data_IF_860725106489
#
_entry.id   IF_860725106489
#
_cell.length_a   1.000
_cell.length_b   1.000
_cell.length_c   1.000
_cell.angle_alpha   90.00
_cell.angle_beta   90.00
_cell.angle_gamma   90.00
#
_symmetry.space_group_name_H-M   'P 1'
#
loop_
_entity.id
_entity.type
_entity.pdbx_description
1 polymer ?
#
# COMPACT_ATOMS: atom_id res chain seq x y z
N UNK A 1 56.97 -42.10 -53.14
CA UNK A 1 56.81 -41.77 -51.82
C UNK A 1 56.20 -40.35 -52.21
N UNK A 2 54.98 -40.31 -51.57
CA UNK A 2 54.55 -39.02 -51.55
C UNK A 2 53.62 -39.39 -50.48
N UNK A 3 53.38 -38.52 -49.02
CA UNK A 3 52.96 -38.49 -48.22
C UNK A 3 52.40 -36.72 -47.66
N UNK A 4 51.35 -36.30 -48.20
CA UNK A 4 50.74 -34.81 -47.38
C UNK A 4 49.42 -34.87 -47.01
N UNK A 5 49.59 -34.65 -45.71
CA UNK A 5 48.82 -34.72 -44.66
C UNK A 5 48.04 -33.47 -44.85
N UNK A 6 46.64 -33.73 -44.69
CA UNK A 6 45.39 -32.92 -44.07
C UNK A 6 45.62 -32.03 -42.90
N UNK A 7 45.66 -30.61 -42.67
CA UNK A 7 45.31 -30.42 -41.78
C UNK A 7 43.66 -30.37 -40.89
N UNK A 8 43.84 -30.91 -39.83
CA UNK A 8 42.79 -31.13 -38.70
C UNK A 8 42.15 -29.94 -38.36
N UNK A 9 40.53 -30.02 -38.36
CA UNK A 9 39.96 -28.58 -37.63
C UNK A 9 39.69 -28.65 -36.15
N UNK A 10 39.81 -27.55 -35.25
CA UNK A 10 39.31 -27.96 -33.75
C UNK A 10 38.02 -27.92 -33.19
N UNK A 11 37.50 -28.65 -32.53
CA UNK A 11 36.63 -29.07 -31.97
C UNK A 11 36.05 -27.60 -30.99
N UNK A 12 35.29 -27.23 -31.32
CA UNK A 12 34.65 -25.99 -30.63
C UNK A 12 33.88 -26.51 -29.38
N UNK A 13 34.12 -27.14 -28.18
CA UNK A 13 33.34 -26.58 -27.14
C UNK A 13 31.87 -26.15 -26.71
N UNK A 14 31.38 -26.88 -26.77
CA UNK A 14 29.70 -26.55 -26.54
C UNK A 14 29.49 -25.94 -25.49
N UNK A 15 29.00 -25.03 -24.88
CA UNK A 15 28.81 -24.27 -23.66
C UNK A 15 27.53 -24.40 -23.03
N UNK A 16 27.07 -24.93 -22.49
CA UNK A 16 26.10 -25.68 -22.06
C UNK A 16 25.14 -24.23 -21.44
N UNK A 17 23.78 -23.47 -22.49
CA UNK A 17 23.58 -22.54 -22.28
C UNK A 17 22.54 -22.92 -21.19
N UNK A 18 22.83 -22.82 -19.82
CA UNK A 18 21.95 -22.69 -18.59
C UNK A 18 20.97 -21.66 -18.47
N UNK A 19 20.50 -21.32 -19.02
CA UNK A 19 18.80 -20.31 -18.65
C UNK A 19 19.01 -20.61 -17.55
N UNK A 20 19.57 -19.20 -17.01
CA UNK A 20 18.92 -18.98 -15.28
C UNK A 20 17.41 -18.72 -15.54
N UNK A 21 16.62 -19.98 -14.52
CA UNK A 21 15.10 -19.52 -14.82
C UNK A 21 15.29 -18.25 -13.56
N UNK A 22 15.09 -17.52 -14.07
CA UNK A 22 14.33 -16.05 -13.58
C UNK A 22 13.18 -16.14 -12.29
N UNK A 23 13.87 -16.18 -11.70
CA UNK A 23 12.37 -16.64 -10.61
C UNK A 23 11.46 -16.21 -10.48
N UNK A 24 10.17 -16.13 -11.16
CA UNK A 24 9.15 -15.19 -11.18
C UNK A 24 8.99 -14.08 -9.81
N UNK A 25 9.01 -12.94 -10.05
CA UNK A 25 8.78 -11.88 -9.01
C UNK A 25 7.89 -12.30 -8.01
N UNK A 26 7.61 -12.32 -6.81
CA UNK A 26 6.58 -12.86 -5.63
C UNK A 26 5.51 -12.13 -6.25
N UNK A 27 3.99 -12.54 -6.22
CA UNK A 27 2.90 -11.88 -6.49
C UNK A 27 2.80 -10.53 -5.87
N UNK A 28 3.44 -10.08 -4.27
CA UNK A 28 3.54 -8.63 -4.09
C UNK A 28 3.82 -7.57 -5.06
N UNK A 29 4.94 -8.36 -5.95
CA UNK A 29 5.46 -7.15 -6.41
C UNK A 29 4.69 -6.69 -7.82
N UNK A 30 3.44 -7.41 -7.69
CA UNK A 30 2.36 -7.16 -9.07
C UNK A 30 1.86 -5.84 -8.88
N UNK A 31 2.00 -5.19 -7.82
CA UNK A 31 1.24 -3.53 -8.02
C UNK A 31 2.44 -2.56 -6.34
N UNK A 32 2.67 -1.71 -6.54
CA UNK A 32 3.55 -1.40 -5.61
C UNK A 32 2.47 -0.89 -4.24
N UNK A 33 1.56 -0.69 -4.40
CA UNK A 33 0.59 -0.76 -3.11
C UNK A 33 0.75 -2.57 -2.25
N UNK A 34 0.68 -3.57 -2.97
CA UNK A 34 1.20 -4.53 -2.11
C UNK A 34 2.62 -4.52 -1.80
N UNK A 35 3.65 -3.87 -2.41
CA UNK A 35 5.11 -4.20 -2.27
C UNK A 35 4.72 -3.22 -0.61
N UNK A 36 4.12 -1.73 -0.50
CA UNK A 36 4.25 -1.35 0.32
C UNK A 36 3.82 -1.92 1.60
N UNK A 37 3.00 -2.58 1.66
CA UNK A 37 1.60 -3.73 2.46
C UNK A 37 3.11 -4.67 3.11
N UNK A 38 3.61 -5.10 1.69
CA UNK A 38 4.44 -6.26 2.47
C UNK A 38 5.31 -5.86 3.29
N UNK A 39 6.11 -4.97 2.68
CA UNK A 39 6.93 -4.48 3.24
C UNK A 39 7.13 -3.56 4.72
N UNK A 40 6.02 -2.92 5.31
CA UNK A 40 5.36 -3.13 6.20
C UNK A 40 4.81 -3.73 7.60
N UNK A 41 4.12 -4.55 6.72
CA UNK A 41 4.21 -6.55 7.20
C UNK A 41 5.71 -6.97 7.70
N UNK A 42 6.64 -7.43 7.20
CA UNK A 42 8.03 -7.21 7.09
C UNK A 42 8.37 -6.37 8.47
N UNK A 43 8.12 -5.26 8.48
CA UNK A 43 9.05 -4.27 9.29
C UNK A 43 8.42 -4.24 10.94
N UNK A 44 7.14 -5.45 10.86
CA UNK A 44 7.10 -5.52 12.49
C UNK A 44 8.00 -6.35 13.37
N UNK A 45 8.26 -5.87 14.68
CA UNK A 45 9.06 -6.49 15.53
C UNK A 45 8.75 -7.93 15.52
N UNK A 46 10.49 -8.31 15.73
CA UNK A 46 9.99 -10.02 15.78
C UNK A 46 9.31 -10.20 16.85
N UNK A 47 8.34 -11.48 16.91
CA UNK A 47 7.32 -11.67 17.63
C UNK A 47 7.79 -11.92 19.31
N UNK A 48 9.15 -12.10 19.28
CA UNK A 48 9.71 -11.98 20.92
C UNK A 48 8.95 -10.79 21.60
N UNK A 49 8.85 -10.78 22.99
CA UNK A 49 8.15 -9.83 23.88
C UNK A 49 9.53 -9.17 24.21
N UNK A 50 10.57 -8.31 23.42
CA UNK A 50 11.02 -7.61 23.49
C UNK A 50 10.48 -6.13 24.07
N UNK A 51 11.23 -5.76 25.09
CA UNK A 51 10.94 -4.22 25.75
C UNK A 51 11.16 -3.30 24.94
N UNK A 52 9.85 -2.43 24.94
CA UNK A 52 10.19 -0.88 23.76
C UNK A 52 10.61 -0.39 23.43
N UNK A 53 10.73 -0.59 21.61
CA UNK A 53 11.66 -0.19 20.89
C UNK A 53 12.04 1.01 21.53
N UNK A 54 13.35 1.04 21.19
CA UNK A 54 13.71 2.87 21.75
C UNK A 54 13.11 4.06 21.03
N UNK A 55 12.82 5.54 21.23
CA UNK A 55 12.71 6.30 20.56
C UNK A 55 13.54 6.64 19.13
N UNK A 56 14.63 6.32 19.51
CA UNK A 56 15.57 6.22 18.07
C UNK A 56 14.93 5.16 16.92
N UNK A 57 15.18 3.58 17.28
CA UNK A 57 14.29 2.82 16.98
C UNK A 57 12.98 3.16 15.57
N UNK A 58 12.16 3.78 17.05
CA UNK A 58 10.83 4.12 16.57
C UNK A 58 10.88 4.99 15.18
N UNK A 59 11.53 6.39 15.48
CA UNK A 59 12.23 7.10 14.43
C UNK A 59 12.77 6.60 12.97
N UNK A 60 14.08 5.48 13.37
CA UNK A 60 14.36 5.02 12.22
C UNK A 60 13.63 4.53 11.73
N UNK A 61 12.60 3.53 11.88
CA UNK A 61 11.79 2.80 11.74
C UNK A 61 10.73 3.85 10.45
N UNK A 62 10.16 4.52 10.73
CA UNK A 62 8.98 5.92 10.61
C UNK A 62 9.99 6.68 9.30
N UNK A 63 11.20 6.97 9.16
CA UNK A 63 11.95 7.02 8.47
C UNK A 63 12.34 6.18 6.89
N UNK A 64 12.74 4.98 7.44
CA UNK A 64 12.55 4.00 6.32
C UNK A 64 11.18 4.11 5.68
N UNK A 65 9.75 3.63 6.16
CA UNK A 65 9.07 3.68 5.70
C UNK A 65 8.54 5.01 4.65
N UNK A 66 8.49 6.22 5.44
CA UNK A 66 8.81 7.50 4.78
C UNK A 66 9.97 7.43 2.77
N UNK A 67 10.90 6.58 3.10
CA UNK A 67 11.60 6.77 2.36
C UNK A 67 11.13 5.42 1.05
N UNK A 68 10.76 4.61 1.47
CA UNK A 68 10.12 3.23 0.33
C UNK A 68 9.06 3.86 0.06
N UNK A 69 8.08 4.73 0.79
CA UNK A 69 6.70 5.04 0.48
C UNK A 69 7.06 6.35 -0.45
N UNK A 70 8.23 7.05 -0.71
CA UNK A 70 8.59 8.14 -1.54
C UNK A 70 9.07 8.03 -2.85
N UNK A 71 10.09 7.04 -2.50
CA UNK A 71 9.93 6.09 -4.15
C UNK A 71 9.37 4.84 -4.75
N UNK A 72 7.98 4.87 -4.22
CA UNK A 72 6.93 4.48 -5.04
C UNK A 72 5.82 4.99 -5.21
N UNK A 73 5.74 6.29 -4.56
CA UNK A 73 4.92 7.24 -4.83
C UNK A 73 4.87 8.64 -5.12
N UNK A 74 6.27 8.52 -5.14
CA UNK A 74 6.37 10.10 -5.12
C UNK A 74 5.72 11.02 -4.53
N UNK A 75 5.15 12.39 -5.34
CA UNK A 75 4.06 13.71 -5.44
C UNK A 75 2.84 13.01 -4.55
N UNK A 76 2.63 11.96 -5.03
CA UNK A 76 1.49 11.03 -4.28
C UNK A 76 1.36 11.00 -2.89
N UNK A 77 2.80 10.75 -2.01
CA UNK A 77 3.44 11.01 -0.55
C UNK A 77 3.07 12.77 -0.25
N UNK A 78 3.42 13.45 -1.06
CA UNK A 78 2.97 14.76 -0.02
C UNK A 78 1.74 14.91 0.12
N UNK A 79 1.17 14.16 -1.00
CA UNK A 79 -0.82 14.94 -0.30
C UNK A 79 -1.33 13.96 0.70
N UNK A 80 -0.60 12.86 0.66
CA UNK A 80 -0.96 11.49 2.08
C UNK A 80 -0.15 12.33 3.40
N UNK A 81 1.14 12.79 2.86
CA UNK A 81 1.28 13.11 4.39
C UNK A 81 0.30 15.08 4.78
N UNK A 82 0.27 15.88 4.00
CA UNK A 82 -0.26 16.51 3.69
C UNK A 82 -1.99 16.26 5.09
N UNK A 83 -2.36 15.06 4.14
CA UNK A 83 -3.85 14.26 5.07
C UNK A 83 -3.40 13.98 6.63
N UNK A 84 -1.94 13.73 6.76
CA UNK A 84 -1.93 13.24 7.87
C UNK A 84 -1.41 14.23 9.01
N UNK A 85 -1.03 15.49 8.29
CA UNK A 85 -0.96 16.71 9.03
C UNK A 85 -1.80 17.61 9.69
N UNK A 86 -2.67 17.54 8.56
CA UNK A 86 -3.54 18.44 8.69
C UNK A 86 -4.53 18.33 9.70
N UNK A 87 -4.91 19.87 10.71
CA UNK A 87 -5.67 19.38 12.04
C UNK A 87 -7.11 18.97 11.57
N UNK A 88 -7.63 19.64 10.15
CA UNK A 88 -9.04 19.33 10.23
C UNK A 88 -8.97 17.47 9.59
N UNK A 89 -7.73 17.03 9.09
CA UNK A 89 -7.90 15.61 8.55
C UNK A 89 -7.86 14.78 9.66
N UNK A 90 -9.25 13.94 9.52
CA UNK A 90 -9.74 12.80 10.26
C UNK A 90 -9.53 11.90 9.36
N UNK A 91 -8.91 10.70 9.86
CA UNK A 91 -9.32 9.52 9.12
C UNK A 91 -10.06 8.46 10.30
N UNK A 92 -11.39 8.22 10.03
CA UNK A 92 -12.20 7.53 10.95
C UNK A 92 -12.35 5.71 10.62
N UNK A 93 -12.05 4.90 11.75
CA UNK A 93 -12.39 3.61 11.18
C UNK A 93 -13.67 3.27 11.75
N UNK A 94 -15.06 2.81 10.26
CA UNK A 94 -15.90 2.31 11.20
C UNK A 94 -16.22 0.92 11.24
N UNK A 95 -16.01 0.36 12.18
CA UNK A 95 -16.06 -1.31 12.63
C UNK A 95 -17.76 -2.23 12.79
N UNK A 96 -18.42 -2.21 11.66
CA UNK A 96 -19.35 -3.61 12.08
C UNK A 96 -19.38 -4.47 12.54
N UNK A 97 -19.36 -4.88 14.00
CA UNK A 97 -19.77 -5.53 15.18
C UNK A 97 -19.94 -7.33 15.09
N UNK A 98 -20.91 -7.06 14.08
CA UNK A 98 -21.41 -8.17 13.83
C UNK A 98 -21.02 -9.11 12.07
N UNK A 99 -21.46 -7.96 11.68
CA UNK A 99 -21.18 -8.72 10.15
C UNK A 99 -19.29 -8.51 9.76
N UNK A 100 -18.68 -7.57 10.57
CA UNK A 100 -16.91 -7.53 10.97
C UNK A 100 -16.81 -6.41 9.64
N UNK A 101 -17.22 -5.75 8.82
CA UNK A 101 -17.62 -4.87 7.78
C UNK A 101 -16.51 -3.75 8.32
N UNK A 102 -16.03 -3.28 6.92
CA UNK A 102 -14.69 -2.05 7.55
C UNK A 102 -15.32 -1.29 6.30
N UNK A 103 -15.35 0.39 6.89
CA UNK A 103 -15.17 1.32 6.04
C UNK A 103 -13.53 2.29 6.68
N UNK A 104 -13.05 3.09 5.52
CA UNK A 104 -12.31 3.96 6.12
C UNK A 104 -12.91 5.23 5.66
N UNK A 105 -13.08 6.42 6.52
CA UNK A 105 -13.12 7.62 6.04
C UNK A 105 -11.98 8.86 6.26
N UNK A 106 -11.79 9.49 4.60
CA UNK A 106 -10.52 9.81 4.87
C UNK A 106 -11.09 11.51 4.72
N UNK A 107 -11.20 12.73 5.31
CA UNK A 107 -11.30 14.15 4.69
C UNK A 107 -9.83 14.27 4.40
N UNK A 108 -10.00 15.01 3.34
CA UNK A 108 -8.92 15.78 2.79
C UNK A 108 -9.31 17.02 1.54
N UNK A 109 -8.80 17.77 1.53
CA UNK A 109 -8.54 18.65 0.22
C UNK A 109 -8.65 18.35 -1.56
N UNK A 110 -9.55 19.03 -2.30
CA UNK A 110 -9.88 18.30 -3.32
C UNK A 110 -9.39 19.57 -4.10
N UNK A 111 -8.41 18.95 -4.86
CA UNK A 111 -7.02 20.25 -5.79
C UNK A 111 -8.54 21.43 -6.44
N UNK A 112 -8.31 22.63 -6.03
CA UNK A 112 -9.22 23.53 -6.77
C UNK A 112 -10.26 24.03 -5.77
N UNK A 113 -10.42 22.91 -4.61
CA UNK A 113 -11.62 23.51 -3.76
C UNK A 113 -11.20 24.07 -2.44
N UNK A 114 -11.88 24.97 -1.83
CA UNK A 114 -11.16 25.50 -0.28
C UNK A 114 -11.93 24.67 0.60
N UNK A 115 -12.64 23.47 -0.21
CA UNK A 115 -14.07 22.83 1.31
C UNK A 115 -13.54 21.50 1.27
N UNK A 116 -13.15 20.72 2.02
CA UNK A 116 -12.35 19.46 2.84
C UNK A 116 -13.62 18.39 1.96
N UNK A 117 -13.39 17.68 1.50
CA UNK A 117 -14.40 16.73 1.24
C UNK A 117 -14.10 15.24 2.10
N UNK A 118 -15.28 14.43 2.06
CA UNK A 118 -15.16 13.07 2.87
C UNK A 118 -14.94 11.84 1.78
N UNK A 119 -14.22 11.24 1.77
CA UNK A 119 -13.67 10.01 1.36
C UNK A 119 -14.03 8.57 1.82
N UNK A 120 -15.02 7.93 1.35
CA UNK A 120 -14.85 6.86 1.75
C UNK A 120 -13.95 5.74 1.26
N UNK A 121 -12.81 4.62 2.21
CA UNK A 121 -11.95 4.06 1.44
C UNK A 121 -12.31 2.32 1.81
N UNK A 122 -11.77 1.55 1.26
CA UNK A 122 -11.68 0.18 1.73
C UNK A 122 -10.42 -0.34 1.76
N UNK A 123 -9.70 -0.93 2.35
CA UNK A 123 -8.65 -1.60 2.44
C UNK A 123 -8.74 -3.30 2.61
N UNK A 124 -8.14 -4.35 2.16
CA UNK A 124 -8.15 -5.53 2.53
C UNK A 124 -7.77 -5.78 3.74
N UNK A 125 -8.41 -5.96 4.37
CA UNK A 125 -8.26 -7.11 5.22
C UNK A 125 -7.92 -8.38 5.66
N UNK A 126 -7.07 -9.12 6.48
CA UNK A 126 -6.68 -10.53 6.07
C UNK A 126 -7.90 -11.66 6.01
N UNK A 127 -9.07 -10.99 7.23
CA UNK A 127 -9.91 -11.64 7.26
C UNK A 127 -11.05 -11.54 6.65
N UNK A 128 -11.20 -10.72 5.58
CA UNK A 128 -12.21 -10.82 4.62
C UNK A 128 -12.00 -10.90 3.41
N UNK A 129 -13.13 -11.51 2.93
CA UNK A 129 -13.76 -11.97 1.18
C UNK A 129 -13.03 -11.25 0.15
N UNK A 130 -12.83 -10.02 0.57
CA UNK A 130 -12.68 -9.10 -0.87
C UNK A 130 -11.30 -8.46 -0.47
N UNK A 131 -10.11 -8.81 -1.60
CA UNK A 131 -9.00 -8.30 -1.03
C UNK A 131 -8.57 -7.33 -2.23
N UNK A 132 -9.34 -6.23 -2.19
CA UNK A 132 -9.28 -5.20 -2.79
C UNK A 132 -9.02 -3.64 -2.28
N UNK A 133 -8.38 -3.12 -3.33
CA UNK A 133 -8.77 -1.30 -2.32
C UNK A 133 -9.43 -0.64 -3.01
N UNK A 134 -10.07 0.52 -2.23
CA UNK A 134 -11.06 0.85 -3.02
C UNK A 134 -10.89 2.58 -2.68
N UNK A 135 -11.28 3.51 -3.15
CA UNK A 135 -11.45 4.72 -2.49
C UNK A 135 -12.33 5.89 -3.36
N UNK A 136 -13.40 6.45 -2.85
CA UNK A 136 -14.27 7.33 -3.74
C UNK A 136 -13.93 8.55 -4.07
N UNK A 137 -12.73 9.04 -4.09
CA UNK A 137 -11.94 9.95 -4.72
C UNK A 137 -12.38 10.10 -6.29
N UNK A 138 -12.42 11.07 -6.69
CA UNK A 138 -11.97 10.98 -8.81
C UNK A 138 -10.52 10.28 -9.36
N UNK A 139 -9.56 10.47 -8.45
CA UNK A 139 -8.19 10.17 -8.76
C UNK A 139 -7.94 8.51 -8.76
N UNK A 140 -8.85 7.74 -8.40
CA UNK A 140 -8.71 6.57 -7.89
C UNK A 140 -9.68 5.91 -9.10
N UNK A 141 -10.64 6.65 -9.41
CA UNK A 141 -11.54 6.47 -10.33
C UNK A 141 -10.66 6.56 -11.79
N UNK A 142 -10.30 7.64 -11.98
CA UNK A 142 -9.41 7.66 -12.97
C UNK A 142 -8.20 6.93 -13.45
N UNK A 143 -7.50 6.38 -12.44
CA UNK A 143 -6.40 5.65 -12.72
C UNK A 143 -6.89 4.38 -12.61
N UNK A 144 -8.08 3.88 -11.90
CA UNK A 144 -8.48 2.10 -12.13
C UNK A 144 -8.93 1.90 -13.40
N UNK A 145 -9.53 3.44 -14.38
CA UNK A 145 -9.89 3.09 -15.71
C UNK A 145 -8.63 2.77 -16.54
N UNK A 146 -7.56 3.45 -16.24
CA UNK A 146 -6.47 3.72 -17.36
C UNK A 146 -5.71 2.68 -16.94
N UNK A 147 -5.42 1.71 -16.04
CA UNK A 147 -4.31 0.93 -15.88
C UNK A 147 -4.36 -0.40 -15.09
N UNK A 148 -4.02 -1.29 -15.53
CA UNK A 148 -4.43 -2.79 -15.03
C UNK A 148 -3.61 -3.00 -13.22
N UNK A 149 -2.46 -1.88 -12.77
CA UNK A 149 -2.26 -1.35 -12.27
C UNK A 149 -2.82 -0.30 -11.23
N UNK A 150 -3.71 -0.71 -10.71
CA UNK A 150 -4.44 0.21 -9.64
C UNK A 150 -3.14 1.21 -8.80
N UNK A 151 -2.35 2.31 -8.84
CA UNK A 151 -1.61 3.14 -7.81
C UNK A 151 -2.67 3.96 -7.07
N UNK A 152 -2.22 3.83 -5.63
CA UNK A 152 -3.02 4.02 -4.56
C UNK A 152 -3.40 5.31 -4.67
N UNK A 153 -4.35 6.33 -4.60
CA UNK A 153 -4.74 7.75 -4.50
C UNK A 153 -3.99 7.95 -2.91
N UNK A 154 -3.96 9.63 -3.13
CA UNK A 154 -3.03 10.20 -1.49
C UNK A 154 -4.33 9.32 -0.23
N UNK A 155 -5.65 8.91 -0.59
CA UNK A 155 -5.73 9.23 0.73
C UNK A 155 -5.99 7.50 0.82
N UNK A 156 -5.83 6.91 0.38
CA UNK A 156 -5.81 5.08 0.51
C UNK A 156 -4.03 5.28 1.13
N UNK A 157 -3.56 5.62 0.64
CA UNK A 157 -2.13 5.94 1.09
C UNK A 157 -1.74 6.45 2.36
N UNK A 158 -2.52 8.11 2.70
CA UNK A 158 -2.61 8.19 4.38
C UNK A 158 -3.09 6.97 4.83
N UNK A 159 -4.26 6.20 4.84
CA UNK A 159 -4.48 5.11 5.54
C UNK A 159 -3.59 4.60 5.81
N UNK A 160 -2.84 3.98 5.05
CA UNK A 160 -1.66 2.72 4.77
C UNK A 160 -0.68 3.27 5.80
N UNK A 161 -0.35 4.68 5.94
CA UNK A 161 0.60 5.43 6.52
C UNK A 161 0.34 5.72 7.91
N UNK A 162 -0.78 5.60 7.84
CA UNK A 162 -1.42 6.69 9.60
C UNK A 162 -1.03 4.90 10.68
N UNK A 163 -1.54 3.79 10.18
CA UNK A 163 -1.63 2.42 10.54
C UNK A 163 -0.04 2.12 10.81
N UNK A 164 0.96 2.55 10.14
CA UNK A 164 2.60 1.91 10.17
C UNK A 164 3.41 3.32 10.71
N UNK A 165 2.77 4.63 11.07
CA UNK A 165 3.68 5.79 11.81
C UNK A 165 2.58 5.98 12.99
N UNK A 166 2.18 5.27 13.13
CA UNK A 166 1.48 5.71 14.44
C UNK A 166 0.52 6.54 14.33
N UNK A 167 0.02 7.45 13.54
CA UNK A 167 -0.30 9.02 13.75
C UNK A 167 -1.61 8.63 13.99
N UNK A 168 -1.85 9.98 15.42
CA UNK A 168 -3.14 10.10 15.89
C UNK A 168 -3.61 11.20 15.57
N UNK A 169 -4.89 11.35 14.87
CA UNK A 169 -6.19 10.76 15.35
C UNK A 169 -6.63 9.76 14.34
N UNK A 170 -6.20 8.37 14.30
CA UNK A 170 -7.34 7.67 13.94
C UNK A 170 -8.50 7.02 14.86
N UNK A 171 -9.76 7.77 14.58
CA UNK A 171 -10.87 7.70 15.30
C UNK A 171 -11.43 6.24 15.01
N UNK A 172 -11.94 5.55 16.05
CA UNK A 172 -12.62 3.81 15.96
C UNK A 172 -13.55 4.16 16.43
N UNK A 173 -14.94 3.55 15.30
CA UNK A 173 -15.84 3.95 15.83
C UNK A 173 -16.38 2.27 15.37
N UNK A 174 -17.40 1.97 16.46
CA UNK A 174 -17.79 0.44 16.21
C UNK A 174 -19.29 0.68 16.58
N UNK A 175 -19.91 -0.13 15.58
CA UNK A 175 -21.42 0.01 15.43
C UNK A 175 -22.12 -1.56 14.97
N UNK A 176 -23.29 -1.32 14.97
CA UNK A 176 -24.41 -2.60 14.54
C UNK A 176 -24.35 -2.47 13.29
N UNK A 177 -25.06 -3.40 12.70
CA UNK A 177 -25.28 -3.99 11.24
C UNK A 177 -25.78 -2.87 10.97
N UNK A 178 -27.23 -2.49 11.68
CA UNK A 178 -28.44 -2.05 11.40
C UNK A 178 -27.93 -0.52 11.54
N UNK A 179 -27.08 -0.16 12.02
CA UNK A 179 -26.41 1.20 11.99
C UNK A 179 -25.08 1.32 11.43
N UNK A 180 -24.37 0.95 10.79
CA UNK A 180 -23.56 0.66 9.85
C UNK A 180 -23.79 1.50 8.99
N UNK A 181 -24.79 1.09 7.81
CA UNK A 181 -25.27 1.93 7.39
C UNK A 181 -25.50 3.15 7.33
N UNK A 182 -26.32 3.85 8.27
CA UNK A 182 -27.23 5.17 8.64
C UNK A 182 -25.69 5.36 8.80
N UNK A 183 -24.44 5.11 9.42
CA UNK A 183 -23.66 6.12 10.13
C UNK A 183 -22.48 6.46 8.28
N UNK A 184 -22.62 5.10 7.60
CA UNK A 184 -21.78 5.29 6.83
C UNK A 184 -22.47 6.50 5.88
N UNK A 185 -23.99 6.44 5.21
CA UNK A 185 -24.37 7.55 4.46
C UNK A 185 -24.24 8.70 5.16
N UNK A 186 -24.58 9.37 6.64
CA UNK A 186 -24.40 10.41 7.27
C UNK A 186 -22.79 10.80 7.06
N UNK A 187 -22.08 10.20 7.11
CA UNK A 187 -20.75 10.68 7.02
C UNK A 187 -20.18 10.81 6.13
N UNK A 188 -21.11 10.75 4.44
CA UNK A 188 -21.03 10.71 3.73
C UNK A 188 -21.88 12.40 2.83
N UNK A 189 -22.97 12.75 3.60
CA UNK A 189 -23.54 13.68 3.02
C UNK A 189 -22.88 14.76 4.21
N UNK A 190 -21.85 15.20 5.10
CA UNK A 190 -21.40 15.79 5.81
C UNK A 190 -19.83 16.31 5.42
#
# INVERSE_FOLDING_TARGET
>A
MDQSTTPGAPNGSTIPNSRKQTAKPPLCATRSINLLDHFLNNLKPGDGDSPMSTPKELQTRQDAILRVADFLFGSTLDGALAILDSRESLITRILSTSSRRLIYFCRGKSTGKNESQNYFCILPEKEMAFPFYFCSCRSFFERSRASVEARPCKHLLAILLSHALHVKPLQVETTSDEDFSKLVVNRLEM
#
